data_IF_023387443521
#
_entry.id   IF_023387443521
#
_cell.length_a   1.000
_cell.length_b   1.000
_cell.length_c   1.000
_cell.angle_alpha   90.00
_cell.angle_beta   90.00
_cell.angle_gamma   90.00
#
_symmetry.space_group_name_H-M   'P 1'
#
loop_
_entity.id
_entity.type
_entity.pdbx_description
1 polymer ?
#
# COMPACT_ATOMS: atom_id res chain seq x y z
N UNK A 1 30.31 36.24 -23.07
CA UNK A 1 29.16 36.59 -23.28
C UNK A 1 28.00 36.34 -22.42
N UNK A 2 27.50 37.23 -21.45
CA UNK A 2 26.35 37.27 -20.60
C UNK A 2 24.62 37.48 -21.38
N UNK A 3 23.92 35.98 -20.73
CA UNK A 3 22.73 36.41 -21.13
C UNK A 3 21.81 36.56 -19.55
N UNK A 4 20.67 37.43 -20.15
CA UNK A 4 19.71 38.45 -18.98
C UNK A 4 18.53 37.49 -18.86
N UNK A 5 18.19 37.10 -17.56
CA UNK A 5 17.00 36.59 -17.69
C UNK A 5 15.53 36.97 -17.86
N UNK A 6 14.35 36.60 -18.59
CA UNK A 6 13.65 37.40 -18.94
C UNK A 6 12.75 37.27 -17.58
N UNK A 7 11.87 38.46 -17.34
CA UNK A 7 10.78 38.54 -16.67
C UNK A 7 9.38 38.35 -17.15
N UNK A 8 8.42 37.33 -16.85
CA UNK A 8 7.24 37.32 -17.33
C UNK A 8 6.44 38.46 -16.37
N UNK A 9 5.24 39.19 -17.44
CA UNK A 9 4.46 40.34 -16.95
C UNK A 9 3.11 39.84 -16.37
N UNK A 10 2.67 39.70 -15.83
CA UNK A 10 1.03 39.44 -15.15
C UNK A 10 0.17 40.57 -15.78
N UNK A 11 -1.08 40.34 -16.67
CA UNK A 11 -2.00 41.08 -17.42
C UNK A 11 -3.23 41.36 -16.49
N UNK A 12 -3.98 41.57 -15.25
CA UNK A 12 -4.95 41.51 -15.13
C UNK A 12 -5.67 42.17 -16.04
N UNK A 13 -6.90 41.46 -16.16
CA UNK A 13 -8.43 42.89 -16.84
C UNK A 13 -9.38 42.17 -15.93
N UNK A 14 -10.34 42.99 -15.37
CA UNK A 14 -11.69 42.90 -15.26
C UNK A 14 -12.56 43.75 -15.72
N UNK A 15 -13.67 42.49 -16.40
CA UNK A 15 -14.63 43.86 -16.71
C UNK A 15 -15.96 42.68 -16.68
N UNK A 16 -17.41 42.34 -15.22
CA UNK A 16 -17.65 43.36 -14.80
C UNK A 16 -19.54 42.77 -15.92
N UNK A 17 -20.52 42.89 -15.08
CA UNK A 17 -21.50 42.33 -15.23
C UNK A 17 -22.39 42.86 -16.49
N UNK A 18 -23.24 41.69 -16.93
CA UNK A 18 -24.86 42.59 -17.41
C UNK A 18 -25.53 41.34 -16.46
N UNK A 19 -26.82 41.48 -15.81
CA UNK A 19 -27.95 40.24 -15.88
C UNK A 19 -29.21 41.03 -16.59
N UNK A 20 -30.14 40.17 -17.08
CA UNK A 20 -30.97 40.44 -17.58
C UNK A 20 -32.36 39.28 -17.89
N UNK A 21 -33.33 39.28 -17.70
CA UNK A 21 -34.54 38.16 -17.97
C UNK A 21 -35.31 37.82 -18.65
N UNK A 22 -36.39 36.41 -18.73
CA UNK A 22 -37.50 36.17 -19.36
C UNK A 22 -38.00 37.14 -19.09
N UNK A 23 -39.67 37.47 -20.23
CA UNK A 23 -40.74 35.99 -20.10
C UNK A 23 -41.40 36.49 -21.29
N UNK A 24 -42.31 35.54 -21.87
CA UNK A 24 -42.73 34.17 -22.12
C UNK A 24 -43.50 33.72 -23.46
N UNK A 25 -44.69 32.56 -23.22
CA UNK A 25 -45.60 32.56 -24.24
C UNK A 25 -45.33 31.64 -25.66
N UNK A 26 -46.50 30.93 -25.94
CA UNK A 26 -46.95 29.70 -25.03
C UNK A 26 -47.42 28.62 -26.43
N UNK A 27 -48.01 27.14 -25.67
CA UNK A 27 -49.00 26.09 -26.13
C UNK A 27 -48.90 25.30 -27.53
N UNK A 28 -49.17 24.33 -27.98
CA UNK A 28 -50.43 23.94 -27.54
C UNK A 28 -50.34 22.37 -27.79
N UNK A 29 -50.65 21.12 -26.68
CA UNK A 29 -51.29 19.96 -27.28
C UNK A 29 -50.73 18.82 -28.32
N UNK A 30 -50.74 17.61 -27.89
CA UNK A 30 -50.77 16.66 -26.86
C UNK A 30 -50.62 15.22 -27.38
N UNK A 31 -50.67 13.96 -26.60
CA UNK A 31 -51.13 13.21 -25.42
C UNK A 31 -50.39 11.90 -25.35
N UNK A 32 -51.30 11.18 -24.53
CA UNK A 32 -52.10 11.27 -23.22
C UNK A 32 -51.43 9.89 -22.34
N UNK A 33 -51.61 9.69 -21.32
CA UNK A 33 -51.62 8.79 -20.39
C UNK A 33 -50.59 7.46 -19.81
N UNK A 34 -50.90 7.27 -18.47
CA UNK A 34 -49.68 5.89 -17.92
C UNK A 34 -49.96 4.41 -17.19
N UNK A 35 -49.56 4.39 -16.50
CA UNK A 35 -48.47 2.97 -15.75
C UNK A 35 -48.87 1.87 -15.59
N UNK A 36 -48.01 0.53 -16.09
CA UNK A 36 -48.53 -0.36 -15.36
C UNK A 36 -47.91 -0.63 -13.84
N UNK A 37 -48.57 -1.05 -13.44
CA UNK A 37 -48.08 -1.76 -11.68
C UNK A 37 -48.12 -3.16 -11.56
N UNK A 38 -47.21 -3.78 -10.92
CA UNK A 38 -47.02 -4.93 -10.50
C UNK A 38 -47.12 -5.28 -9.45
N UNK A 39 -47.91 -6.35 -9.01
CA UNK A 39 -48.50 -6.58 -7.69
C UNK A 39 -48.30 -8.18 -7.30
N UNK A 40 -47.63 -8.35 -5.82
CA UNK A 40 -46.85 -9.83 -5.57
C UNK A 40 -48.02 -10.54 -5.44
N UNK A 41 -48.48 -12.33 -5.71
CA UNK A 41 -48.77 -12.93 -5.15
C UNK A 41 -47.95 -14.03 -4.50
N UNK A 42 -48.38 -14.59 -3.32
CA UNK A 42 -47.85 -15.79 -3.37
C UNK A 42 -48.95 -16.69 -3.85
N UNK A 43 -48.39 -17.96 -4.09
CA UNK A 43 -50.17 -18.96 -3.60
C UNK A 43 -48.51 -20.14 -3.36
N UNK A 44 -49.86 -21.22 -3.16
CA UNK A 44 -49.01 -22.46 -1.91
C UNK A 44 -49.59 -23.60 -2.45
N UNK A 45 -48.82 -24.77 -1.71
CA UNK A 45 -48.65 -26.04 -1.96
C UNK A 45 -49.94 -26.95 -2.59
N UNK A 46 -50.31 -27.87 -3.52
CA UNK A 46 -50.94 -28.84 -3.31
C UNK A 46 -50.20 -30.18 -3.64
N UNK A 47 -50.87 -31.44 -3.17
CA UNK A 47 -49.72 -32.47 -2.96
C UNK A 47 -50.28 -33.73 -3.83
N UNK A 48 -49.20 -34.76 -3.81
CA UNK A 48 -49.01 -35.81 -4.38
C UNK A 48 -49.50 -36.87 -4.17
N UNK A 49 -50.04 -38.01 -4.85
CA UNK A 49 -50.32 -39.51 -4.30
C UNK A 49 -49.28 -40.30 -3.37
N UNK A 50 -49.84 -41.61 -2.56
CA UNK A 50 -49.13 -42.42 -1.79
C UNK A 50 -48.67 -43.39 -2.95
N UNK A 51 -47.61 -44.16 -2.38
CA UNK A 51 -47.54 -45.67 -3.10
C UNK A 51 -46.73 -46.53 -2.49
N UNK A 52 -46.91 -48.06 -2.46
CA UNK A 52 -46.48 -48.96 -1.57
C UNK A 52 -45.53 -49.66 -1.30
N UNK A 53 -45.06 -49.93 0.22
CA UNK A 53 -43.85 -50.57 0.35
C UNK A 53 -42.47 -50.90 -0.49
N UNK A 54 -41.57 -50.81 -0.83
CA UNK A 54 -40.37 -52.04 -1.05
C UNK A 54 -39.67 -51.99 0.02
N UNK A 55 -39.28 -53.01 -0.02
CA UNK A 55 -38.19 -53.21 1.01
C UNK A 55 -36.12 -53.12 0.86
N UNK A 56 -35.84 -51.73 1.78
CA UNK A 56 -34.44 -51.68 1.11
C UNK A 56 -33.41 -52.72 2.29
N UNK A 57 -32.51 -52.93 1.03
CA UNK A 57 -31.35 -53.42 1.54
C UNK A 57 -30.48 -52.88 2.67
N UNK A 58 -29.58 -53.55 4.14
CA UNK A 58 -29.11 -52.89 4.71
C UNK A 58 -27.76 -52.34 4.51
N UNK A 59 -27.75 -51.46 5.24
CA UNK A 59 -25.74 -50.16 4.69
C UNK A 59 -24.99 -51.48 4.80
N UNK A 60 -23.78 -50.60 4.10
CA UNK A 60 -22.46 -51.24 4.15
C UNK A 60 -21.53 -50.99 5.31
N UNK A 61 -20.56 -51.60 6.49
CA UNK A 61 -20.24 -51.04 7.14
C UNK A 61 -19.27 -49.76 7.20
N UNK A 62 -19.28 -49.21 8.81
CA UNK A 62 -18.44 -48.02 8.36
C UNK A 62 -16.77 -48.07 8.24
N UNK A 63 -16.12 -46.94 7.74
CA UNK A 63 -14.57 -46.86 7.83
C UNK A 63 -14.02 -47.13 9.09
N UNK A 64 -13.01 -47.57 9.11
CA UNK A 64 -12.07 -47.77 10.51
C UNK A 64 -11.28 -46.09 10.54
N UNK A 65 -10.94 -46.03 11.67
CA UNK A 65 -10.77 -44.88 12.33
C UNK A 65 -8.88 -44.42 11.88
N UNK A 66 -9.21 -43.02 11.58
CA UNK A 66 -8.08 -42.86 11.59
C UNK A 66 -6.45 -42.82 12.70
N UNK A 67 -5.04 -43.06 12.17
CA UNK A 67 -4.31 -42.79 13.24
C UNK A 67 -4.11 -42.21 13.96
N UNK A 68 -3.19 -42.83 15.12
CA UNK A 68 -3.24 -41.44 16.29
C UNK A 68 -2.02 -40.18 16.03
N UNK A 69 -2.54 -39.47 16.25
CA UNK A 69 -1.36 -37.94 16.42
C UNK A 69 -0.31 -38.35 17.14
N UNK A 70 0.71 -38.80 17.07
CA UNK A 70 2.01 -38.36 17.10
C UNK A 70 2.43 -36.95 16.96
N UNK A 71 2.80 -36.20 18.27
CA UNK A 71 3.10 -34.84 18.09
C UNK A 71 4.66 -34.37 17.25
N UNK A 72 4.41 -34.13 15.92
CA UNK A 72 5.20 -33.76 15.22
C UNK A 72 5.39 -32.13 15.72
N UNK A 73 6.65 -32.03 16.19
CA UNK A 73 7.15 -30.27 16.11
C UNK A 73 7.21 -29.69 14.68
N UNK A 74 6.73 -28.80 14.29
CA UNK A 74 6.52 -27.73 13.26
C UNK A 74 7.84 -27.22 13.15
N UNK A 75 9.28 -28.05 12.24
CA UNK A 75 10.23 -27.13 11.90
C UNK A 75 9.93 -26.43 10.59
N UNK A 76 10.76 -25.39 10.81
CA UNK A 76 10.71 -24.28 9.79
C UNK A 76 10.59 -25.08 8.33
N UNK A 77 9.64 -24.66 7.60
CA UNK A 77 9.79 -24.77 5.90
C UNK A 77 10.91 -24.19 5.65
N UNK A 78 11.57 -24.94 4.48
CA UNK A 78 12.65 -24.24 3.56
C UNK A 78 12.45 -22.95 3.06
N UNK A 79 13.35 -21.64 2.90
CA UNK A 79 13.13 -20.40 2.48
C UNK A 79 13.79 -21.23 0.77
N UNK A 80 12.55 -20.76 -0.25
CA UNK A 80 12.79 -20.86 -1.24
C UNK A 80 13.60 -19.80 -2.05
N UNK A 81 14.53 -20.20 -3.23
CA UNK A 81 15.87 -19.57 -3.57
C UNK A 81 15.18 -17.88 -3.82
N UNK A 82 14.19 -17.61 -4.20
CA UNK A 82 14.16 -16.06 -4.65
C UNK A 82 13.85 -15.21 -3.17
N UNK A 83 13.81 -15.88 -1.71
CA UNK A 83 14.05 -15.45 -0.54
C UNK A 83 14.92 -15.23 0.03
N UNK A 84 16.33 -16.23 -0.76
CA UNK A 84 17.95 -15.56 0.10
C UNK A 84 17.76 -13.74 -0.77
N UNK A 85 18.26 -13.41 0.03
CA UNK A 85 18.94 -12.07 -0.33
C UNK A 85 20.72 -12.31 -0.27
N UNK A 86 21.14 -11.68 -0.79
CA UNK A 86 22.36 -11.71 -1.16
C UNK A 86 23.75 -11.22 0.56
N UNK A 87 23.65 -12.19 0.64
CA UNK A 87 24.19 -12.02 2.54
C UNK A 87 25.46 -11.42 2.44
N UNK A 88 25.70 -10.27 2.52
CA UNK A 88 27.18 -9.33 2.69
C UNK A 88 27.81 -9.80 3.90
N UNK A 89 29.05 -9.81 4.07
CA UNK A 89 29.48 -9.26 5.55
C UNK A 89 29.98 -7.52 5.72
N UNK A 90 29.12 -7.45 7.11
CA UNK A 90 29.41 -6.00 7.07
C UNK A 90 30.96 -5.81 8.23
N UNK A 91 31.98 -5.58 7.80
CA UNK A 91 33.30 -5.22 8.95
C UNK A 91 32.68 -4.29 9.87
N UNK A 92 33.08 -3.79 11.09
CA UNK A 92 32.91 -2.59 12.33
C UNK A 92 33.65 -1.69 11.61
N UNK A 93 32.81 -0.37 12.52
CA UNK A 93 33.61 0.77 12.42
C UNK A 93 33.02 2.56 11.01
N UNK A 94 32.14 1.26 10.80
CA UNK A 94 31.23 2.52 9.47
C UNK A 94 29.62 2.17 9.37
N UNK A 95 29.25 2.94 10.45
CA UNK A 95 27.84 3.11 11.09
C UNK A 95 27.02 4.35 10.01
N UNK A 96 26.01 4.21 9.53
CA UNK A 96 25.30 5.34 8.78
C UNK A 96 24.19 5.79 10.00
N UNK A 97 23.92 6.98 9.67
CA UNK A 97 23.00 7.77 10.64
C UNK A 97 22.11 8.82 9.56
N UNK A 98 21.12 9.19 9.36
CA UNK A 98 19.76 9.95 9.08
C UNK A 98 20.42 11.28 8.58
N UNK A 99 20.81 11.75 7.03
CA UNK A 99 21.08 13.13 6.77
C UNK A 99 19.81 14.49 7.94
N UNK A 100 19.31 14.08 7.47
CA UNK A 100 17.74 14.85 8.01
C UNK A 100 16.66 14.07 8.67
N UNK A 101 16.16 14.71 9.96
CA UNK A 101 15.21 13.98 11.15
C UNK A 101 15.99 12.94 11.98
N UNK A 102 16.91 12.32 12.02
CA UNK A 102 17.95 11.57 12.47
C UNK A 102 17.83 11.35 14.02
N UNK A 103 17.04 12.50 14.71
CA UNK A 103 16.76 11.83 16.31
C UNK A 103 15.60 12.32 16.57
N UNK A 104 14.53 12.87 15.82
CA UNK A 104 13.28 12.78 16.08
C UNK A 104 12.59 11.87 17.28
N UNK A 105 12.70 10.73 17.09
CA UNK A 105 12.49 9.91 17.48
C UNK A 105 13.05 9.63 19.45
N UNK A 106 14.16 10.37 18.98
CA UNK A 106 14.79 10.21 20.52
C UNK A 106 14.90 11.24 21.11
N UNK A 107 13.79 12.42 20.62
CA UNK A 107 13.27 13.34 21.19
C UNK A 107 11.59 13.44 22.08
N UNK A 108 11.04 13.06 20.73
CA UNK A 108 10.26 12.28 20.96
C UNK A 108 9.39 11.77 22.34
N UNK A 109 8.49 11.53 22.98
CA UNK A 109 7.97 10.77 24.23
C UNK A 109 8.35 9.47 23.87
N UNK A 110 8.38 8.57 24.82
CA UNK A 110 8.30 7.23 24.41
C UNK A 110 7.13 6.67 23.70
N UNK A 111 6.06 7.10 24.06
CA UNK A 111 4.70 6.74 23.75
C UNK A 111 4.51 6.78 22.37
N UNK A 112 4.99 8.20 21.76
CA UNK A 112 5.24 8.23 20.32
C UNK A 112 5.47 7.17 19.37
N UNK A 113 6.73 6.10 19.68
CA UNK A 113 7.38 5.33 19.17
C UNK A 113 7.38 3.82 19.79
N UNK A 114 7.01 3.90 20.69
CA UNK A 114 6.72 2.63 21.41
C UNK A 114 5.50 2.08 21.16
N UNK A 115 5.10 1.63 19.86
CA UNK A 115 4.07 0.89 19.23
C UNK A 115 3.50 -0.29 20.25
N UNK A 116 4.69 -1.34 21.10
CA UNK A 116 4.02 -2.45 21.58
C UNK A 116 3.45 -1.87 23.07
N UNK A 117 3.39 -1.07 23.28
CA UNK A 117 2.71 -0.70 24.45
C UNK A 117 1.58 -0.12 24.40
N UNK A 118 1.11 0.36 23.28
CA UNK A 118 -0.23 0.99 22.45
C UNK A 118 -1.28 -0.24 22.91
N UNK A 119 -2.48 0.38 23.59
CA UNK A 119 -3.72 0.13 23.61
C UNK A 119 -4.81 0.34 22.55
N UNK A 120 -5.16 -0.58 21.97
CA UNK A 120 -5.99 -0.25 20.91
C UNK A 120 -7.52 -0.40 21.23
N UNK A 121 -8.18 0.62 21.43
CA UNK A 121 -9.61 0.91 21.39
C UNK A 121 -9.93 0.35 19.77
N UNK A 122 -11.30 -0.18 20.05
CA UNK A 122 -12.08 -1.09 19.09
C UNK A 122 -13.56 -0.22 18.87
N UNK A 123 -13.57 0.27 17.62
CA UNK A 123 -15.28 0.15 17.00
C UNK A 123 -15.63 -1.26 16.93
N UNK A 124 -17.22 -0.61 17.00
CA UNK A 124 -17.86 -1.42 16.04
C UNK A 124 -17.83 -2.26 14.87
N UNK A 125 -17.67 -3.37 14.49
CA UNK A 125 -17.64 -3.92 13.33
C UNK A 125 -19.29 -4.16 12.21
N UNK A 126 -19.81 -4.02 12.81
CA UNK A 126 -21.18 -4.13 12.32
C UNK A 126 -21.86 -3.15 11.38
N UNK A 127 -21.00 -1.82 11.95
CA UNK A 127 -21.34 -0.58 11.47
C UNK A 127 -20.95 -0.48 9.88
N UNK A 128 -20.49 -0.52 9.24
CA UNK A 128 -19.93 -1.30 8.32
C UNK A 128 -19.95 -2.38 7.04
N UNK A 129 -20.32 -2.22 6.40
CA UNK A 129 -20.82 -2.86 4.98
C UNK A 129 -20.24 -3.50 3.97
N UNK A 130 -19.56 -4.72 3.67
CA UNK A 130 -18.91 -4.96 2.64
C UNK A 130 -19.26 -5.15 1.36
N UNK A 131 -19.16 -3.65 0.29
CA UNK A 131 -19.76 -3.91 -0.91
C UNK A 131 -19.31 -4.51 -1.95
N UNK A 132 -17.54 -5.05 -1.76
CA UNK A 132 -17.23 -5.50 -3.05
C UNK A 132 -15.38 -5.63 -2.64
N UNK A 133 -14.52 -6.84 -3.23
CA UNK A 133 -13.25 -6.95 -2.79
C UNK A 133 -13.05 -6.06 -3.69
N UNK A 134 -11.87 -4.91 -3.83
CA UNK A 134 -11.19 -4.61 -4.47
C UNK A 134 -9.28 -4.58 -4.06
N UNK A 135 -8.86 -5.19 -3.23
CA UNK A 135 -7.25 -5.76 -3.35
C UNK A 135 -7.45 -7.00 -2.66
N UNK A 136 -5.47 -7.02 -2.67
CA UNK A 136 -5.73 -8.50 -2.06
C UNK A 136 -3.85 -8.15 -1.62
N UNK A 137 -3.44 -7.88 -0.74
CA UNK A 137 -2.09 -7.79 -0.17
C UNK A 137 -1.62 -9.12 0.02
N UNK A 138 -0.07 -9.05 0.78
CA UNK A 138 0.21 -10.08 1.39
C UNK A 138 -0.29 -10.36 3.03
N UNK A 139 -0.88 -9.12 3.53
CA UNK A 139 -0.85 -9.39 4.80
C UNK A 139 -2.36 -8.95 5.11
N UNK A 140 -2.93 -8.20 4.07
CA UNK A 140 -4.58 -8.12 3.91
C UNK A 140 -5.09 -8.72 2.73
N UNK A 141 -6.94 -8.82 3.09
CA UNK A 141 -7.54 -8.52 2.00
C UNK A 141 -8.11 -7.06 2.26
N UNK A 142 -8.65 -6.59 0.84
CA UNK A 142 -8.66 -5.06 0.79
C UNK A 142 -10.54 -4.95 0.08
N UNK A 143 -11.42 -4.46 0.68
CA UNK A 143 -12.97 -3.61 0.06
C UNK A 143 -13.17 -2.60 -0.14
N UNK A 144 -14.18 -2.23 -0.51
CA UNK A 144 -14.97 -1.21 -0.62
C UNK A 144 -15.86 -1.18 0.30
N UNK A 145 -16.19 -0.60 1.00
CA UNK A 145 -17.16 -0.82 1.79
C UNK A 145 -18.36 0.62 2.22
N UNK A 146 -19.39 0.63 3.03
CA UNK A 146 -19.68 1.87 2.95
C UNK A 146 -20.20 1.83 5.14
N UNK A 147 -20.22 3.27 5.51
CA UNK A 147 -20.23 3.40 6.81
C UNK A 147 -22.09 3.21 7.02
N UNK A 148 -22.63 3.04 8.53
CA UNK A 148 -24.18 2.25 7.94
C UNK A 148 -24.66 3.21 8.24
N UNK A 149 -24.34 4.44 9.43
CA UNK A 149 -24.77 5.30 9.81
C UNK A 149 -25.32 6.31 9.44
N UNK A 150 -24.22 7.25 7.82
CA UNK A 150 -23.90 8.03 6.97
C UNK A 150 -23.96 7.81 5.54
N UNK A 151 -24.16 5.89 5.52
CA UNK A 151 -23.65 6.07 3.75
C UNK A 151 -22.38 6.54 3.33
N UNK A 152 -21.78 7.14 4.04
CA UNK A 152 -20.27 7.21 3.86
C UNK A 152 -19.53 6.64 3.07
N UNK A 153 -18.79 6.39 1.76
CA UNK A 153 -17.76 5.27 1.58
C UNK A 153 -16.39 5.12 2.17
N UNK A 154 -16.25 3.73 2.63
CA UNK A 154 -14.86 3.44 2.85
C UNK A 154 -13.91 2.23 2.38
N UNK A 155 -12.49 2.11 3.05
CA UNK A 155 -12.06 1.33 2.32
C UNK A 155 -11.86 -0.21 3.53
N UNK A 156 -11.80 -1.12 3.60
CA UNK A 156 -12.36 -2.16 4.51
C UNK A 156 -10.85 -2.90 4.62
N UNK A 157 -9.79 -2.62 5.06
CA UNK A 157 -8.43 -3.70 5.73
C UNK A 157 -8.74 -4.43 6.17
N UNK A 158 -9.01 -5.81 5.78
CA UNK A 158 -9.41 -7.13 6.68
C UNK A 158 -7.76 -7.42 7.07
N UNK A 159 -6.79 -7.31 8.26
CA UNK A 159 -5.68 -7.97 8.37
C UNK A 159 -6.37 -9.42 8.53
N UNK A 160 -4.96 -10.15 7.56
CA UNK A 160 -5.16 -11.46 8.25
C UNK A 160 -3.97 -11.91 9.13
N UNK A 161 -4.01 -13.21 9.72
CA UNK A 161 -3.06 -13.66 10.67
C UNK A 161 -1.92 -13.15 10.55
N UNK A 162 -1.10 -12.05 11.79
CA UNK A 162 0.53 -11.78 11.56
C UNK A 162 0.35 -11.43 13.21
N UNK A 163 1.62 -11.22 13.81
CA UNK A 163 2.19 -11.01 14.74
C UNK A 163 1.23 -9.93 15.22
N UNK A 164 1.10 -10.06 16.55
CA UNK A 164 0.07 -8.30 16.92
C UNK A 164 0.75 -7.50 16.85
N UNK A 165 2.13 -7.64 17.60
CA UNK A 165 3.30 -6.64 17.32
C UNK A 165 3.52 -5.61 15.79
N UNK A 166 2.94 -6.46 14.50
CA UNK A 166 3.20 -5.38 13.38
C UNK A 166 1.98 -4.78 13.07
N UNK A 167 0.43 -5.32 13.80
CA UNK A 167 -0.82 -4.72 13.70
C UNK A 167 -0.48 -3.33 14.41
N UNK A 168 0.00 -3.20 15.89
CA UNK A 168 0.01 -2.54 16.82
C UNK A 168 1.05 -1.25 15.90
N UNK A 169 1.85 -1.41 14.89
CA UNK A 169 2.99 -0.86 14.59
C UNK A 169 2.24 0.02 13.33
N UNK A 170 1.43 -0.70 12.97
CA UNK A 170 0.61 0.10 11.41
C UNK A 170 -0.24 1.29 12.24
N UNK A 171 -1.23 0.17 13.25
CA UNK A 171 -2.12 1.59 13.93
C UNK A 171 -1.43 3.07 14.03
N UNK A 172 -0.20 2.43 14.92
CA UNK A 172 0.57 3.68 15.82
C UNK A 172 1.07 4.71 14.96
N UNK A 173 1.80 4.27 13.52
CA UNK A 173 2.40 5.06 12.32
C UNK A 173 0.93 5.74 11.96
N UNK A 174 -0.26 4.53 11.48
CA UNK A 174 -1.32 6.07 11.10
C UNK A 174 -1.76 6.48 11.81
N UNK A 175 -1.92 6.54 13.02
CA UNK A 175 -2.20 7.90 14.36
C UNK A 175 -1.55 8.67 14.14
N UNK A 176 -0.03 8.35 14.05
CA UNK A 176 0.89 9.45 13.98
C UNK A 176 0.80 10.57 13.12
N UNK A 177 0.65 9.86 11.75
CA UNK A 177 0.40 10.64 10.29
C UNK A 177 -0.83 11.39 10.13
N UNK A 178 -2.25 10.76 10.69
CA UNK A 178 -3.22 11.04 10.38
C UNK A 178 -3.60 12.96 10.33
N UNK A 179 -4.05 13.28 9.51
CA UNK A 179 -3.84 14.91 8.99
C UNK A 179 -2.72 15.17 8.22
N UNK A 180 -1.75 14.52 8.24
CA UNK A 180 -0.87 14.53 7.05
C UNK A 180 -0.85 14.68 5.85
N UNK A 181 -0.25 16.01 5.31
CA UNK A 181 -0.36 16.10 3.63
C UNK A 181 -0.14 14.69 3.11
N UNK A 182 -1.42 14.45 2.13
CA UNK A 182 -1.27 13.12 1.28
C UNK A 182 -1.02 11.94 2.13
N UNK A 183 -1.28 12.00 2.76
CA UNK A 183 -1.26 10.21 4.44
C UNK A 183 -2.97 9.92 3.59
N UNK A 184 -3.26 8.45 3.99
CA UNK A 184 -4.56 7.78 4.04
C UNK A 184 -4.66 8.41 5.49
N UNK A 185 -6.02 8.67 5.46
CA UNK A 185 -6.86 8.79 7.44
C UNK A 185 -7.16 7.35 7.21
N UNK A 186 -6.72 7.21 8.64
CA UNK A 186 -7.26 5.69 9.02
C UNK A 186 -8.69 6.66 10.01
N UNK A 187 -9.94 5.71 9.55
CA UNK A 187 -11.12 6.26 10.07
C UNK A 187 -11.29 6.26 11.54
N UNK A 188 -11.16 4.38 11.21
CA UNK A 188 -11.74 3.37 12.57
C UNK A 188 -10.62 2.78 12.68
N UNK A 189 -10.75 1.41 14.16
CA UNK A 189 -10.40 0.20 14.16
C UNK A 189 -11.19 -0.60 14.66
N UNK A 190 -12.07 -1.52 13.55
CA UNK A 190 -12.47 -2.13 14.05
C UNK A 190 -12.19 -3.77 14.05
N UNK A 191 -12.77 -4.71 14.52
CA UNK A 191 -12.45 -6.33 14.65
C UNK A 191 -13.95 -7.09 15.38
N UNK A 192 -13.64 -8.42 14.43
CA UNK A 192 -14.82 -9.25 14.51
C UNK A 192 -14.74 -9.71 15.43
N UNK A 193 -16.33 -9.95 16.30
CA UNK A 193 -16.72 -10.36 17.47
C UNK A 193 -16.39 -11.86 18.04
N UNK A 194 -16.26 -12.87 16.55
CA UNK A 194 -16.43 -14.37 16.68
C UNK A 194 -14.79 -14.42 16.83
N UNK A 195 -14.31 -14.24 15.54
CA UNK A 195 -12.83 -14.62 14.87
C UNK A 195 -11.53 -14.00 15.51
N UNK A 196 -12.15 -12.65 15.61
CA UNK A 196 -11.44 -11.56 16.55
C UNK A 196 -10.30 -10.90 15.46
N UNK A 197 -10.59 -10.89 14.32
CA UNK A 197 -9.64 -10.93 13.42
C UNK A 197 -9.91 -8.97 13.15
N UNK A 198 -8.97 -8.55 13.46
CA UNK A 198 -8.87 -7.18 13.17
C UNK A 198 -8.89 -6.48 11.94
N UNK A 199 -9.55 -5.53 11.42
CA UNK A 199 -9.76 -4.72 10.28
C UNK A 199 -9.27 -2.89 10.40
N UNK A 200 -9.18 -2.33 9.84
CA UNK A 200 -8.81 -0.99 9.64
C UNK A 200 -9.15 -0.68 8.33
N UNK A 201 -10.29 0.64 8.94
CA UNK A 201 -11.01 1.32 8.38
C UNK A 201 -10.71 2.65 7.66
N UNK A 202 -10.51 2.80 6.44
CA UNK A 202 -10.00 4.20 5.74
C UNK A 202 -10.97 4.91 4.68
N UNK A 203 -10.45 6.31 4.42
CA UNK A 203 -10.83 6.97 3.57
C UNK A 203 -11.11 6.23 2.36
N UNK A 204 -12.23 6.71 1.58
CA UNK A 204 -12.33 6.24 0.22
C UNK A 204 -11.57 7.13 -1.29
N UNK A 205 -10.87 6.67 -2.10
CA UNK A 205 -10.07 6.87 -2.80
C UNK A 205 -10.57 6.74 -4.21
N UNK A 206 -10.83 7.59 -5.07
CA UNK A 206 -11.48 7.25 -6.56
C UNK A 206 -10.68 7.07 -7.45
N UNK A 207 -9.68 5.78 -6.99
CA UNK A 207 -8.53 5.65 -7.74
C UNK A 207 -8.48 5.13 -9.20
N UNK A 208 -7.65 5.80 -9.87
CA UNK A 208 -7.32 5.18 -11.28
C UNK A 208 -6.34 4.32 -11.01
N UNK A 209 -6.55 2.71 -11.94
CA UNK A 209 -5.31 1.32 -12.03
C UNK A 209 -3.52 2.71 -12.45
N UNK A 210 -3.21 2.49 -11.72
CA UNK A 210 -1.52 3.48 -12.55
C UNK A 210 -0.68 2.41 -13.68
N UNK A 211 -1.16 1.58 -14.53
CA UNK A 211 -1.29 1.21 -15.70
C UNK A 211 -1.91 1.61 -16.71
N UNK A 212 -3.28 2.42 -16.26
CA UNK A 212 -4.15 3.05 -17.44
C UNK A 212 -3.95 4.38 -17.08
N UNK A 213 -3.60 4.49 -15.86
CA UNK A 213 -3.06 6.35 -15.49
C UNK A 213 -1.94 6.66 -15.89
N UNK A 214 -0.92 6.11 -15.81
CA UNK A 214 0.53 6.24 -16.08
C UNK A 214 1.08 6.45 -17.28
N UNK A 215 0.57 5.72 -18.70
CA UNK A 215 0.24 6.10 -19.79
C UNK A 215 -0.46 7.06 -20.40
N UNK A 216 -1.14 7.86 -19.78
CA UNK A 216 -1.81 9.39 -20.04
C UNK A 216 -1.70 10.22 -19.43
N UNK A 217 -0.51 10.62 -18.32
CA UNK A 217 -0.17 11.76 -17.82
C UNK A 217 0.71 12.49 -18.59
N UNK A 218 0.76 13.91 -18.69
CA UNK A 218 1.69 14.79 -19.48
C UNK A 218 2.91 14.99 -18.28
N UNK A 219 4.28 15.32 -18.52
CA UNK A 219 4.99 15.74 -18.37
C UNK A 219 4.64 16.80 -16.85
N UNK A 220 3.78 17.58 -17.01
CA UNK A 220 3.51 18.57 -15.81
C UNK A 220 2.68 17.83 -14.48
N UNK A 221 1.91 16.77 -15.44
CA UNK A 221 1.22 15.86 -14.70
C UNK A 221 2.11 14.62 -13.47
N UNK A 222 3.17 14.13 -14.19
CA UNK A 222 4.40 13.46 -13.36
C UNK A 222 4.95 14.36 -12.56
N UNK A 223 5.07 15.35 -13.09
CA UNK A 223 6.09 16.32 -12.22
C UNK A 223 4.91 16.59 -11.02
N UNK A 224 3.46 17.46 -10.61
CA UNK A 224 2.65 17.12 -10.56
C UNK A 224 2.36 16.04 -9.12
N UNK A 225 2.03 14.96 -9.18
CA UNK A 225 2.19 13.71 -8.63
C UNK A 225 3.24 13.27 -8.06
N UNK A 226 4.47 13.36 -8.45
CA UNK A 226 5.55 12.79 -7.72
C UNK A 226 6.16 14.19 -6.62
N UNK A 227 5.81 15.44 -7.07
CA UNK A 227 5.57 16.62 -6.18
C UNK A 227 4.55 16.39 -4.94
N UNK A 228 3.17 16.07 -5.21
CA UNK A 228 1.96 15.25 -4.11
C UNK A 228 2.88 14.24 -3.59
N UNK A 229 3.95 13.27 -3.87
CA UNK A 229 3.85 12.36 -2.81
C UNK A 229 5.35 12.54 -2.45
N UNK A 230 6.31 13.25 -2.96
CA UNK A 230 7.16 14.11 -2.03
C UNK A 230 6.57 14.55 -1.01
N UNK A 231 5.91 15.48 -0.91
CA UNK A 231 5.31 15.59 0.61
C UNK A 231 4.43 14.89 1.64
N UNK A 232 4.11 13.54 1.00
CA UNK A 232 3.99 12.62 1.84
C UNK A 232 5.08 11.89 2.74
N UNK A 233 6.39 11.86 1.92
CA UNK A 233 6.97 11.28 2.47
C UNK A 233 8.17 12.54 3.00
N UNK A 234 8.23 13.60 2.80
CA UNK A 234 8.96 14.72 3.53
C UNK A 234 8.02 14.66 4.94
N UNK A 235 7.07 14.72 5.03
CA UNK A 235 5.94 14.90 6.13
C UNK A 235 5.66 13.58 7.01
N UNK A 236 5.88 12.53 6.31
CA UNK A 236 6.19 11.31 7.09
C UNK A 236 8.06 10.86 8.09
N UNK A 237 8.90 11.59 7.09
CA UNK A 237 9.95 11.52 7.57
C UNK A 237 10.70 12.17 8.51
N UNK A 238 9.53 13.81 8.39
CA UNK A 238 10.21 14.71 9.61
C UNK A 238 9.04 13.84 11.07
N UNK A 239 8.41 12.97 10.77
CA UNK A 239 7.56 12.37 11.91
C UNK A 239 8.21 11.37 12.49
N UNK A 240 9.56 11.14 11.84
CA UNK A 240 10.67 10.37 12.48
C UNK A 240 10.33 8.40 11.88
N UNK A 241 9.01 8.77 10.74
CA UNK A 241 8.62 6.95 10.45
C UNK A 241 9.28 7.44 8.84
N UNK A 242 9.47 5.59 8.37
CA UNK A 242 9.77 5.53 7.04
C UNK A 242 8.64 4.59 6.61
N UNK A 243 8.52 4.53 5.10
CA UNK A 243 7.18 4.11 4.40
C UNK A 243 7.88 2.48 3.99
N UNK A 244 9.03 2.39 3.35
CA UNK A 244 9.30 1.13 3.33
C UNK A 244 8.94 0.17 2.17
N UNK A 245 7.88 0.54 1.64
CA UNK A 245 7.14 0.13 0.41
C UNK A 245 6.37 0.72 -0.88
N UNK A 246 7.20 2.00 -0.96
CA UNK A 246 6.89 2.90 -1.60
C UNK A 246 7.21 2.44 -3.32
N UNK A 247 5.65 2.13 -3.94
CA UNK A 247 5.31 1.81 -5.36
C UNK A 247 4.18 2.54 -5.83
N UNK A 248 4.16 2.36 -7.08
CA UNK A 248 2.83 2.68 -7.41
C UNK A 248 1.40 2.27 -7.23
N UNK A 249 1.56 0.74 -7.08
CA UNK A 249 0.13 0.25 -6.09
C UNK A 249 -0.48 1.11 -4.70
N UNK A 250 1.52 1.41 -4.16
CA UNK A 250 0.31 2.22 -2.88
C UNK A 250 0.46 3.61 -2.67
N UNK A 251 0.24 3.77 -4.14
CA UNK A 251 0.31 5.16 -4.31
C UNK A 251 -1.04 5.76 -4.92
N UNK A 252 -2.16 5.76 -4.10
CA UNK A 252 -3.84 5.93 -4.82
C UNK A 252 -3.92 7.60 -5.65
N UNK A 253 -4.35 7.68 -6.44
CA UNK A 253 -4.65 9.13 -7.41
C UNK A 253 -6.33 9.12 -7.84
N UNK A 254 -7.01 9.75 -7.22
CA UNK A 254 -8.04 10.23 -7.97
C UNK A 254 -7.43 11.70 -8.89
N UNK A 255 -7.62 10.98 -10.44
CA UNK A 255 -7.02 12.11 -11.41
C UNK A 255 -7.87 13.49 -12.03
N UNK A 256 -9.47 13.23 -11.12
CA UNK A 256 -10.29 14.43 -11.56
C UNK A 256 -9.81 15.36 -11.00
N UNK A 257 -9.62 15.14 -9.43
CA UNK A 257 -9.75 15.73 -8.47
C UNK A 257 -7.98 16.35 -8.05
N UNK A 258 -7.60 15.54 -8.79
CA UNK A 258 -5.97 15.58 -8.88
C UNK A 258 -5.30 15.57 -7.01
N UNK A 259 -6.23 14.46 -6.53
CA UNK A 259 -5.69 14.11 -5.30
C UNK A 259 -4.69 12.84 -5.18
N UNK A 260 -3.95 12.57 -4.03
CA UNK A 260 -3.21 11.19 -4.24
C UNK A 260 -3.03 11.36 -2.68
N UNK A 261 -2.99 9.76 -2.17
CA UNK A 261 -2.82 9.36 -0.88
C UNK A 261 -1.28 8.21 -1.23
N UNK A 262 -0.58 8.59 0.22
CA UNK A 262 0.02 7.05 0.51
C UNK A 262 -0.31 6.43 1.10
N UNK A 263 -0.47 4.82 0.78
CA UNK A 263 -0.98 3.76 1.45
C UNK A 263 -0.23 2.84 1.97
N UNK A 264 -1.17 1.83 2.70
CA UNK A 264 -0.45 0.48 2.80
C UNK A 264 1.12 0.52 4.00
N UNK A 265 0.93 1.24 5.00
CA UNK A 265 1.41 1.49 6.18
C UNK A 265 2.02 0.27 7.04
N UNK A 266 1.98 -0.98 6.77
CA UNK A 266 1.94 -1.86 7.43
C UNK A 266 3.79 -2.42 6.80
N UNK A 267 4.46 -1.93 6.36
CA UNK A 267 5.71 -2.31 6.51
C UNK A 267 6.52 -1.25 6.83
N UNK A 268 5.71 0.31 7.05
CA UNK A 268 6.67 1.49 7.75
C UNK A 268 6.80 1.31 8.86
N UNK A 269 7.68 1.98 9.49
CA UNK A 269 8.53 1.79 10.74
C UNK A 269 9.25 3.37 11.23
N UNK A 270 9.59 3.31 12.49
CA UNK A 270 10.18 4.47 13.28
C UNK A 270 11.31 4.33 13.34
N UNK A 271 12.24 5.49 12.82
CA UNK A 271 13.51 5.69 12.13
C UNK A 271 14.32 5.79 14.18
N UNK A 272 15.38 5.46 14.23
CA UNK A 272 16.36 5.48 15.18
C UNK A 272 17.76 5.28 14.81
N UNK A 273 18.56 6.28 15.34
CA UNK A 273 20.01 6.26 14.44
C UNK A 273 20.73 5.40 15.78
N UNK A 274 21.41 4.15 14.41
CA UNK A 274 22.34 3.02 15.19
C UNK A 274 21.50 1.78 14.68
N UNK A 275 20.19 2.08 15.11
CA UNK A 275 19.24 0.77 15.11
C UNK A 275 19.32 -0.08 13.42
N UNK A 276 19.71 -1.42 13.85
CA UNK A 276 19.32 -2.17 12.07
C UNK A 276 17.87 -2.60 12.19
N UNK A 277 17.64 -2.58 10.95
CA UNK A 277 16.20 -2.93 10.25
C UNK A 277 16.35 -4.06 9.61
N UNK A 278 15.36 -5.08 9.39
CA UNK A 278 15.05 -5.74 8.23
C UNK A 278 15.05 -5.46 7.24
N UNK A 279 16.02 -6.18 6.04
CA UNK A 279 16.08 -5.54 4.63
C UNK A 279 14.95 -6.42 4.01
N UNK A 280 14.53 -7.34 4.32
CA UNK A 280 13.25 -8.02 3.79
C UNK A 280 12.15 -7.50 3.93
N UNK A 281 12.31 -6.04 3.12
CA UNK A 281 10.99 -4.88 2.81
C UNK A 281 11.06 -4.55 1.70
N UNK A 282 10.09 -4.01 1.24
CA UNK A 282 9.67 -3.21 -0.10
C UNK A 282 9.60 -4.28 -0.94
N UNK A 283 8.83 -3.79 -2.24
CA UNK A 283 8.79 -5.07 -3.44
C UNK A 283 9.88 -4.77 -4.51
N UNK A 284 10.14 -5.82 -5.00
CA UNK A 284 12.09 -6.13 -5.46
C UNK A 284 12.18 -4.70 -6.21
N UNK A 285 11.23 -4.62 -7.52
CA UNK A 285 11.29 -3.32 -8.19
C UNK A 285 11.87 -1.82 -7.49
N UNK A 286 11.42 -1.56 -6.55
CA UNK A 286 11.85 -0.83 -5.83
C UNK A 286 12.58 -0.51 -4.41
N UNK A 287 13.24 -2.03 -4.47
CA UNK A 287 14.08 -2.13 -3.44
C UNK A 287 15.85 -1.34 -3.74
N UNK A 288 16.18 -0.14 -2.27
CA UNK A 288 16.69 -0.34 -2.83
C UNK A 288 18.22 -0.74 -2.48
N UNK A 289 19.97 -0.26 -3.15
CA UNK A 289 20.91 -1.27 -3.48
C UNK A 289 21.08 -1.54 -1.73
N UNK A 290 21.09 -1.23 -0.42
CA UNK A 290 20.77 -1.24 0.89
C UNK A 290 20.03 -2.51 0.85
N UNK A 291 19.32 -2.71 0.63
CA UNK A 291 18.16 -4.40 1.25
C UNK A 291 18.67 -5.53 -0.01
N UNK A 292 19.48 -4.84 -0.71
CA UNK A 292 20.27 -5.97 -1.75
C UNK A 292 21.56 -6.31 -1.39
N UNK A 293 22.23 -5.63 -0.63
CA UNK A 293 23.66 -6.19 -0.23
C UNK A 293 23.12 -5.94 1.66
N UNK A 294 22.29 -6.18 1.94
CA UNK A 294 22.27 -6.14 3.14
C UNK A 294 22.90 -5.34 4.60
N UNK A 295 22.57 -4.02 3.92
CA UNK A 295 23.02 -2.67 4.90
C UNK A 295 21.77 -2.74 5.89
N UNK A 296 21.79 -2.89 7.03
CA UNK A 296 20.74 -2.98 7.78
C UNK A 296 20.25 -1.78 8.60
N UNK A 297 21.62 -0.81 8.81
CA UNK A 297 20.81 0.74 9.38
C UNK A 297 20.58 1.76 8.61
N UNK A 298 20.14 1.23 7.70
CA UNK A 298 19.32 2.31 6.64
C UNK A 298 18.31 3.30 7.02
N UNK A 299 18.30 4.46 6.19
CA UNK A 299 17.43 5.40 6.82
C UNK A 299 16.09 5.94 5.92
N UNK A 300 15.51 6.82 5.91
CA UNK A 300 14.70 7.60 4.99
C UNK A 300 14.73 7.43 3.74
N UNK A 301 16.39 7.54 3.26
CA UNK A 301 16.70 7.70 1.88
C UNK A 301 16.07 6.60 1.36
N UNK A 302 16.05 5.47 1.72
CA UNK A 302 15.16 4.09 1.17
C UNK A 302 13.98 4.34 0.15
N UNK A 303 13.19 5.18 0.50
CA UNK A 303 11.71 5.87 0.19
C UNK A 303 12.22 6.47 -0.74
N UNK A 304 13.20 7.62 -0.93
CA UNK A 304 13.49 8.38 -2.22
C UNK A 304 14.40 7.37 -3.53
N UNK A 305 14.79 6.54 -3.06
CA UNK A 305 15.42 5.14 -4.11
C UNK A 305 13.95 4.72 -4.73
N UNK A 306 13.21 4.04 -4.08
CA UNK A 306 11.87 3.61 -4.16
C UNK A 306 10.93 4.67 -5.30
N UNK A 307 10.97 5.94 -4.40
CA UNK A 307 10.42 7.21 -5.58
C UNK A 307 11.12 7.68 -6.89
N UNK A 308 12.32 7.38 -7.01
CA UNK A 308 13.58 7.03 -8.21
C UNK A 308 12.86 5.90 -9.19
N UNK A 309 12.76 4.77 -8.81
CA UNK A 309 12.36 3.86 -9.46
C UNK A 309 11.59 3.73 -9.87
N UNK A 310 9.70 4.83 -9.26
CA UNK A 310 8.76 4.65 -10.21
C UNK A 310 8.88 6.23 -10.62
N UNK A 311 9.87 7.11 -10.71
CA UNK A 311 9.65 8.43 -11.60
C UNK A 311 10.12 7.85 -12.72
N UNK A 312 11.58 7.34 -12.59
CA UNK A 312 12.22 6.54 -14.18
C UNK A 312 11.40 5.64 -14.65
N UNK A 313 10.76 4.86 -14.16
CA UNK A 313 9.11 3.94 -15.28
C UNK A 313 8.29 4.79 -15.34
N UNK A 314 7.99 6.12 -15.03
CA UNK A 314 6.94 6.63 -15.24
C UNK A 314 8.03 8.05 -16.66
N UNK A 315 8.98 8.45 -16.88
CA UNK A 315 9.05 8.99 -17.68
C UNK A 315 9.89 8.44 -19.11
N UNK A 316 10.57 7.70 -18.98
CA UNK A 316 11.03 6.08 -19.44
C UNK A 316 9.74 5.34 -20.14
N UNK A 317 8.77 5.61 -20.22
CA UNK A 317 7.55 4.50 -19.97
C UNK A 317 8.17 2.91 -19.93
N UNK A 318 8.78 2.80 -19.25
CA UNK A 318 9.61 1.68 -18.62
C UNK A 318 9.14 1.22 -17.39
N UNK A 319 8.45 0.52 -17.52
CA UNK A 319 7.58 -0.59 -15.64
C UNK A 319 7.94 -2.13 -15.61
N UNK A 320 8.72 -2.63 -15.02
CA UNK A 320 9.67 -1.59 -13.78
C UNK A 320 10.80 -1.48 -14.68
N UNK A 321 11.40 -0.33 -14.03
CA UNK A 321 12.79 0.58 -15.14
C UNK A 321 13.83 -0.36 -14.27
N UNK A 322 13.84 -1.33 -13.33
CA UNK A 322 15.13 -1.74 -13.04
C UNK A 322 14.36 -3.47 -12.55
N UNK A 323 14.14 -4.26 -13.67
CA UNK A 323 13.60 -5.67 -13.83
C UNK A 323 14.50 -6.78 -13.40
N UNK A 324 14.46 -7.42 -12.18
CA UNK A 324 15.46 -8.37 -11.81
C UNK A 324 13.97 -9.55 -11.72
N UNK A 325 14.74 -10.89 -11.84
CA UNK A 325 14.15 -11.95 -11.77
C UNK A 325 13.98 -12.26 -10.36
N UNK A 326 15.47 -12.09 -9.95
CA UNK A 326 15.33 -12.39 -8.26
C UNK A 326 16.06 -11.09 -7.76
N UNK A 327 16.43 -11.26 -6.11
CA UNK A 327 17.06 -10.10 -5.67
C UNK A 327 18.47 -9.75 -5.92
N UNK A 328 19.66 -11.36 -6.29
CA UNK A 328 20.65 -11.37 -6.85
C UNK A 328 20.56 -10.12 -7.89
N UNK A 329 19.92 -10.72 -8.95
CA UNK A 329 19.64 -9.93 -10.23
C UNK A 329 19.03 -8.64 -10.43
N UNK A 330 18.23 -8.25 -9.76
CA UNK A 330 17.62 -6.73 -9.22
C UNK A 330 19.26 -6.30 -9.22
N UNK A 331 20.25 -6.50 -8.26
CA UNK A 331 21.52 -5.66 -8.17
C UNK A 331 21.90 -5.80 -9.55
N UNK A 332 22.14 -6.57 -10.18
CA UNK A 332 22.85 -6.85 -11.22
C UNK A 332 21.94 -5.68 -12.40
N UNK A 333 20.82 -5.64 -12.44
CA UNK A 333 19.94 -4.66 -13.42
C UNK A 333 20.20 -3.10 -13.24
N UNK A 334 20.73 -2.89 -11.91
CA UNK A 334 21.15 -1.77 -11.27
C UNK A 334 22.52 -1.46 -11.88
N UNK A 335 23.49 -2.23 -11.74
CA UNK A 335 24.97 -1.62 -11.59
C UNK A 335 24.69 -1.91 -12.94
N UNK A 336 24.23 -2.08 -14.45
CA UNK A 336 24.32 -2.23 -15.45
C UNK A 336 23.66 -0.56 -16.04
N UNK A 337 23.00 0.35 -14.78
CA UNK A 337 22.80 1.53 -15.53
C UNK A 337 23.45 2.77 -15.05
N UNK A 338 24.06 2.20 -13.21
CA UNK A 338 24.42 3.57 -12.20
C UNK A 338 26.28 2.92 -12.38
N UNK A 339 26.60 1.85 -12.92
CA UNK A 339 28.06 1.36 -13.89
C UNK A 339 28.34 0.57 -12.15
N UNK A 340 29.38 -0.58 -12.06
CA UNK A 340 30.04 -0.76 -10.94
C UNK A 340 31.32 -0.34 -10.08
N UNK A 341 31.61 0.70 -10.59
CA UNK A 341 32.60 1.43 -9.66
C UNK A 341 31.89 2.51 -8.62
N UNK A 342 30.86 2.90 -9.02
CA UNK A 342 29.98 3.73 -7.76
C UNK A 342 29.48 2.55 -6.60
N UNK A 343 28.82 1.35 -7.34
CA UNK A 343 28.59 0.05 -6.57
C UNK A 343 29.87 -0.11 -5.94
N UNK A 344 31.21 -0.39 -6.22
CA UNK A 344 32.26 -0.66 -5.74
C UNK A 344 32.20 0.58 -4.94
N UNK A 345 32.80 1.53 -4.85
CA UNK A 345 32.88 2.88 -3.95
C UNK A 345 32.20 2.54 -2.51
N UNK A 346 30.48 2.69 -2.68
CA UNK A 346 29.23 2.37 -1.92
C UNK A 346 30.03 1.38 -1.04
N UNK A 347 30.41 -0.01 -1.45
CA UNK A 347 30.52 -0.82 -0.84
C UNK A 347 31.76 -1.13 0.19
N UNK A 348 32.74 -0.20 -0.56
CA UNK A 348 34.43 -0.02 0.21
C UNK A 348 33.69 1.14 1.32
N UNK A 349 32.73 1.99 0.93
CA UNK A 349 32.95 2.73 2.23
C UNK A 349 31.82 2.49 3.19
N UNK A 350 31.45 1.73 3.32
CA UNK A 350 29.69 0.99 4.33
C UNK A 350 30.99 -0.35 5.02
N UNK A 351 31.83 -0.77 4.40
CA UNK A 351 33.01 -2.25 4.78
C UNK A 351 32.26 -3.20 4.21
N UNK A 352 31.38 -3.65 3.22
CA UNK A 352 30.69 -4.49 2.74
C UNK A 352 31.11 -5.54 1.84
N UNK A 353 31.51 -6.56 1.97
CA UNK A 353 31.78 -7.22 1.08
C UNK A 353 30.25 -8.44 1.03
N UNK A 354 30.46 -8.28 -0.40
CA UNK A 354 29.49 -8.95 -0.99
C UNK A 354 29.37 -10.93 -0.99
N UNK A 355 28.79 -11.46 -1.02
CA UNK A 355 28.65 -13.02 -1.00
C UNK A 355 29.20 -13.59 -2.66
N UNK A 356 30.17 -14.55 -2.68
CA UNK A 356 30.77 -14.94 -3.96
C UNK A 356 30.22 -14.68 -4.76
N UNK A 357 28.78 -15.64 -4.72
CA UNK A 357 28.08 -15.57 -6.18
C UNK A 357 27.52 -14.41 -6.41
N UNK A 358 26.97 -13.35 -5.73
CA UNK A 358 26.46 -12.13 -6.09
C UNK A 358 27.63 -11.27 -6.56
N UNK A 359 29.29 -11.33 -5.95
CA UNK A 359 30.15 -10.72 -6.12
C UNK A 359 30.10 -11.20 -8.05
N UNK A 360 29.86 -12.06 -8.67
CA UNK A 360 30.70 -12.99 -9.51
C UNK A 360 29.51 -12.17 -10.40
N UNK A 361 28.27 -12.27 -10.06
CA UNK A 361 26.99 -11.81 -10.98
C UNK A 361 27.15 -10.17 -11.12
N UNK A 362 28.14 -9.62 -10.45
CA UNK A 362 28.25 -7.80 -11.15
C UNK A 362 29.40 -7.64 -11.41
N UNK A 363 29.81 -8.85 -11.82
CA UNK A 363 31.27 -8.68 -12.75
C UNK A 363 32.97 -8.20 -11.40
N UNK A 364 32.66 -9.24 -10.34
CA UNK A 364 34.10 -9.10 -9.92
C UNK A 364 34.04 -10.28 -9.36
#
# INVERSE_FOLDING_TARGET
MAVRPLRFIISHRRLLSSSLRLPPSSSSHLSESPPSLLVFHRLASSPAPLSHPQKSPPPPPPPPPPPSHHRFALSSLPETLAQRIGKSVRRPGAPSKARVYGDINVIRPKEYWDYESLTVQWGEQDDYEVVRKVGRGKYSEVFEGVHCTDNEKCIIKILKPVKKKKIKREIKILQNLCGGPNIVKLLDIVRDQQSKTPSLIFEYVNNTDFKVLYPTLSDYDIRYYIYELLKALDYCHSQGIMHRDVKPHNVMIDHEQRKLRLIDWGLAEFYHPGKEYNVRVASRYFKGPELLVDLQDYDYSLDLWSLGCMFAGMIFRKEPFFYGHDNYDQLVKIAKVLGTDELNAYLNKYRLELDPHLAALVGR
#
